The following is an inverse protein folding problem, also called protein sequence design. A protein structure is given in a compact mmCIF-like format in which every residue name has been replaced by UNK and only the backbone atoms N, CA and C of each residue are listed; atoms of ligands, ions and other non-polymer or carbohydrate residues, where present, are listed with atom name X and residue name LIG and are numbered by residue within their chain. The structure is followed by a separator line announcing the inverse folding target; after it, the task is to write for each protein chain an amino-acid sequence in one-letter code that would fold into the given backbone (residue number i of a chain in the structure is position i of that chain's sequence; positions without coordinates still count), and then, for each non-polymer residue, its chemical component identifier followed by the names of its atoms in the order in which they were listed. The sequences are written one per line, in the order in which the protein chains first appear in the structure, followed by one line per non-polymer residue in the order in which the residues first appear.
data_IF_281156881669
#
_entry.id   IF_281156881669
#
_cell.length_a   1.000
_cell.length_b   1.000
_cell.length_c   1.000
_cell.angle_alpha   90.00
_cell.angle_beta   90.00
_cell.angle_gamma   90.00
#
_symmetry.space_group_name_H-M   'P 1'
#
loop_
_entity.id
_entity.type
_entity.pdbx_description
1 polymer ?
#
# COMPACT_ATOMS: atom_id res chain seq x y z
N UNK A 1 -11.16 -17.81 -10.49
CA UNK A 1 -10.26 -18.12 -12.08
C UNK A 1 -9.39 -18.63 -11.78
N UNK A 2 -9.11 -18.48 -13.00
CA UNK A 2 -7.69 -19.87 -13.75
C UNK A 2 -6.38 -19.00 -13.58
N UNK A 3 -5.54 -19.28 -13.06
CA UNK A 3 -3.72 -18.77 -12.85
C UNK A 3 -3.63 -17.89 -14.16
N UNK A 4 -3.81 -18.34 -15.37
CA UNK A 4 -3.75 -17.84 -16.66
C UNK A 4 -4.26 -16.46 -16.87
N UNK A 5 -5.88 -16.47 -15.82
CA UNK A 5 -6.14 -15.15 -16.20
C UNK A 5 -5.59 -14.23 -15.29
N UNK A 6 -5.33 -14.49 -14.53
CA UNK A 6 -5.03 -13.56 -13.48
C UNK A 6 -3.57 -13.17 -14.09
N UNK A 7 -2.85 -13.95 -14.33
CA UNK A 7 -1.47 -13.30 -15.30
C UNK A 7 -1.39 -12.40 -16.55
N UNK A 8 -2.50 -12.69 -17.56
CA UNK A 8 -2.70 -11.99 -18.60
C UNK A 8 -3.27 -10.40 -17.63
N UNK A 9 -3.91 -10.29 -16.51
CA UNK A 9 -4.50 -9.34 -16.47
C UNK A 9 -3.87 -8.81 -15.65
N UNK A 10 -2.36 -9.10 -14.47
CA UNK A 10 -1.64 -8.51 -14.14
C UNK A 10 -0.37 -7.43 -15.36
N UNK A 11 -0.19 -8.32 -16.36
CA UNK A 11 -0.06 -7.90 -17.46
C UNK A 11 -0.57 -7.00 -17.96
N UNK A 12 -1.57 -6.41 -18.06
CA UNK A 12 -2.22 -5.47 -18.83
C UNK A 12 -2.41 -4.28 -17.59
N UNK A 13 -2.86 -4.60 -16.31
CA UNK A 13 -2.77 -3.46 -15.50
C UNK A 13 -1.24 -3.47 -15.22
N UNK A 14 -0.19 -3.79 -15.20
CA UNK A 14 1.47 -3.35 -15.35
C UNK A 14 1.37 -2.40 -16.32
N UNK A 15 1.08 -2.45 -17.45
CA UNK A 15 0.85 -1.41 -19.02
C UNK A 15 -0.18 -0.16 -18.26
N UNK A 16 -1.10 -0.34 -17.82
CA UNK A 16 -1.72 0.73 -17.30
C UNK A 16 -0.95 1.51 -16.56
N UNK A 17 -0.51 0.65 -15.37
CA UNK A 17 0.36 1.53 -14.12
C UNK A 17 1.74 2.29 -15.15
N UNK A 18 2.52 1.83 -16.10
CA UNK A 18 3.49 2.73 -16.86
C UNK A 18 2.89 3.33 -17.36
N UNK A 19 1.57 2.88 -18.12
CA UNK A 19 1.07 4.79 -19.44
C UNK A 19 0.94 5.76 -18.57
N UNK A 20 0.80 5.42 -17.35
CA UNK A 20 -0.16 6.65 -16.27
C UNK A 20 1.18 6.91 -15.74
N UNK A 21 2.28 6.45 -14.82
CA UNK A 21 3.49 6.93 -14.96
C UNK A 21 4.18 8.05 -16.10
N UNK A 22 4.10 6.98 -16.98
CA UNK A 22 5.13 7.87 -18.44
C UNK A 22 4.23 9.29 -18.77
N UNK A 23 2.33 8.98 -18.60
CA UNK A 23 1.71 10.17 -18.90
C UNK A 23 2.36 11.90 -17.89
N UNK A 24 2.30 11.11 -16.36
CA UNK A 24 2.33 11.93 -15.48
C UNK A 24 3.87 12.38 -15.53
N UNK A 25 4.62 12.16 -16.24
CA UNK A 25 6.03 12.46 -16.43
C UNK A 25 5.76 13.44 -17.45
N UNK A 26 5.35 13.00 -18.09
CA UNK A 26 5.01 14.05 -19.65
C UNK A 26 4.30 15.27 -19.16
N UNK A 27 3.34 15.12 -18.67
CA UNK A 27 2.62 16.04 -18.45
C UNK A 27 3.57 17.25 -17.44
N UNK A 28 4.55 16.68 -16.91
CA UNK A 28 4.99 17.63 -15.63
C UNK A 28 6.04 18.45 -16.37
N UNK A 29 6.78 17.83 -17.62
CA UNK A 29 7.77 18.32 -18.32
C UNK A 29 7.56 19.16 -19.72
N UNK A 30 6.01 19.01 -19.67
CA UNK A 30 5.30 19.91 -20.73
C UNK A 30 5.18 21.17 -20.14
N UNK A 31 4.75 21.02 -18.81
CA UNK A 31 4.40 22.72 -18.16
C UNK A 31 2.78 22.30 -18.10
N UNK A 32 1.97 21.30 -18.57
CA UNK A 32 0.58 20.98 -17.90
C UNK A 32 0.13 21.21 -16.78
N UNK A 33 0.60 20.78 -16.09
CA UNK A 33 0.71 20.67 -14.41
C UNK A 33 1.10 22.50 -13.95
N UNK A 34 -0.55 23.11 -13.08
CA UNK A 34 -1.35 22.16 -12.22
C UNK A 34 -3.01 22.18 -13.49
N UNK A 35 -3.29 21.13 -13.20
CA UNK A 35 -4.97 20.85 -14.34
C UNK A 35 -5.52 20.50 -13.41
N UNK A 36 -6.98 21.08 -13.75
CA UNK A 36 -8.22 20.84 -12.96
C UNK A 36 -8.67 19.36 -13.39
N UNK A 37 -8.98 17.76 -12.92
CA UNK A 37 -9.14 17.08 -12.68
C UNK A 37 -10.32 16.70 -11.47
N UNK A 38 -11.85 16.43 -12.56
CA UNK A 38 -13.25 16.38 -11.33
C UNK A 38 -13.33 17.20 -9.94
N UNK A 39 -12.94 18.54 -10.28
CA UNK A 39 -12.88 19.49 -9.10
C UNK A 39 -11.67 19.75 -8.21
N UNK A 40 -10.98 18.81 -8.62
CA UNK A 40 -9.71 18.78 -7.70
C UNK A 40 -8.28 19.22 -9.20
N UNK A 41 -7.58 19.63 -8.17
CA UNK A 41 -6.83 20.53 -8.92
C UNK A 41 -5.01 19.27 -8.63
N UNK A 42 -4.65 18.74 -9.96
CA UNK A 42 -3.20 17.92 -9.60
C UNK A 42 -2.82 18.78 -9.86
N UNK A 43 -1.73 19.02 -9.00
CA UNK A 43 -0.19 20.18 -8.78
C UNK A 43 0.94 19.10 -8.87
N UNK A 44 1.79 19.98 -8.81
CA UNK A 44 3.34 19.07 -8.95
C UNK A 44 4.06 18.23 -8.13
N UNK A 45 2.94 19.15 -6.69
CA UNK A 45 3.54 18.24 -5.20
C UNK A 45 3.40 16.99 -4.60
N UNK A 46 1.60 16.60 -5.61
CA UNK A 46 1.55 15.21 -5.69
C UNK A 46 2.51 14.53 -6.56
N UNK A 47 3.16 14.36 -7.43
CA UNK A 47 3.75 13.77 -8.83
C UNK A 47 4.19 12.81 -8.10
N UNK A 48 5.49 13.61 -6.89
CA UNK A 48 6.42 12.13 -6.72
C UNK A 48 5.88 11.06 -5.53
N UNK A 49 5.05 11.93 -4.93
CA UNK A 49 4.29 10.17 -4.09
C UNK A 49 3.39 9.24 -5.25
N UNK A 50 2.87 9.84 -6.03
CA UNK A 50 2.28 9.12 -7.15
C UNK A 50 3.21 8.50 -7.79
N UNK A 51 4.52 8.93 -8.42
CA UNK A 51 5.49 7.98 -9.58
C UNK A 51 5.56 7.24 -8.69
N UNK A 52 6.33 7.18 -7.34
CA UNK A 52 6.99 6.19 -5.92
C UNK A 52 5.61 4.91 -6.30
N UNK A 53 4.51 5.45 -5.73
CA UNK A 53 3.22 4.60 -5.73
C UNK A 53 2.72 3.72 -6.91
N UNK A 54 3.30 4.61 -8.41
CA UNK A 54 2.95 3.73 -9.79
C UNK A 54 4.38 2.42 -9.69
N UNK A 55 5.61 3.31 -9.74
CA UNK A 55 7.01 2.46 -9.73
C UNK A 55 7.12 0.85 -8.66
N UNK A 56 6.11 0.91 -7.76
CA UNK A 56 6.01 -0.18 -6.71
C UNK A 56 5.09 -0.88 -7.08
N UNK A 57 4.13 -0.49 -7.55
CA UNK A 57 3.03 -1.02 -7.94
C UNK A 57 2.94 -1.72 -9.16
N UNK A 58 4.29 -0.98 -9.92
CA UNK A 58 4.09 -1.84 -11.22
C UNK A 58 5.33 -2.72 -11.17
N UNK A 59 6.37 -2.99 -10.00
CA UNK A 59 7.07 -3.80 -9.52
C UNK A 59 6.22 -5.01 -8.64
N UNK A 60 5.26 -4.75 -8.39
CA UNK A 60 4.43 -5.74 -7.62
C UNK A 60 3.76 -6.37 -8.71
N UNK A 61 3.45 -6.00 -9.86
CA UNK A 61 2.27 -6.73 -11.13
C UNK A 61 3.74 -7.40 -11.35
N UNK A 62 4.78 -7.12 -11.96
CA UNK A 62 6.01 -7.22 -12.79
C UNK A 62 6.59 -8.92 -11.79
N UNK A 63 6.80 -8.45 -10.55
CA UNK A 63 7.59 -9.58 -10.17
C UNK A 63 6.75 -10.19 -9.44
N UNK A 64 5.37 -10.11 -8.88
CA UNK A 64 4.43 -11.00 -8.14
C UNK A 64 3.20 -11.27 -9.39
N UNK A 65 2.47 -10.41 -9.69
CA UNK A 65 1.17 -10.77 -10.57
C UNK A 65 2.31 -11.85 -12.10
N UNK A 66 3.14 -11.06 -12.86
CA UNK A 66 3.08 -12.04 -13.78
C UNK A 66 3.48 -13.26 -13.23
N UNK A 67 3.96 -13.65 -12.01
CA UNK A 67 4.38 -15.10 -11.75
C UNK A 67 3.64 -15.84 -10.94
N UNK A 68 2.63 -15.54 -10.74
CA UNK A 68 0.84 -16.05 -9.94
C UNK A 68 1.21 -17.51 -10.48
N UNK A 69 1.10 -18.31 -9.38
CA UNK A 69 1.06 -19.56 -9.40
C UNK A 69 2.65 -20.45 -9.42
N UNK A 70 3.76 -19.76 -9.66
CA UNK A 70 5.19 -20.60 -9.51
C UNK A 70 6.11 -19.61 -8.19
N UNK A 71 4.69 -18.52 -7.42
CA UNK A 71 5.67 -18.26 -6.04
C UNK A 71 5.23 -19.47 -5.28
N UNK A 72 6.80 -19.95 -4.77
CA UNK A 72 6.46 -20.62 -3.71
C UNK A 72 5.25 -20.24 -2.54
N UNK A 73 4.73 -21.32 -2.05
CA UNK A 73 3.62 -21.21 -1.16
C UNK A 73 4.35 -20.79 0.25
N UNK A 74 4.44 -19.54 0.73
CA UNK A 74 4.76 -19.04 2.29
C UNK A 74 3.80 -20.59 3.01
N UNK A 75 4.76 -20.84 3.87
CA UNK A 75 4.10 -21.91 5.21
C UNK A 75 3.72 -20.72 5.67
N UNK A 76 1.91 -21.06 5.99
CA UNK A 76 1.05 -20.38 6.39
C UNK A 76 0.97 -19.54 7.78
N UNK A 77 2.14 -21.09 9.18
CA UNK A 77 2.10 -19.86 10.25
C UNK A 77 3.18 -18.72 10.07
N UNK A 78 4.18 -18.91 9.22
CA UNK A 78 5.18 -17.71 8.44
C UNK A 78 4.80 -16.43 8.37
N UNK A 79 3.65 -16.83 7.11
CA UNK A 79 2.78 -15.54 6.86
C UNK A 79 2.31 -14.62 8.12
N UNK A 80 1.28 -15.97 8.89
CA UNK A 80 0.54 -14.75 9.97
C UNK A 80 1.31 -14.38 10.60
N UNK A 81 2.76 -15.08 11.52
CA UNK A 81 3.35 -14.53 11.85
C UNK A 81 4.17 -13.02 11.62
N UNK A 82 4.65 -13.17 10.38
CA UNK A 82 4.97 -11.66 9.33
C UNK A 82 3.55 -10.52 9.80
N UNK A 83 2.77 -11.15 9.21
CA UNK A 83 1.43 -10.03 9.50
C UNK A 83 1.28 -9.99 10.60
N UNK A 84 1.36 -10.33 11.62
CA UNK A 84 1.43 -10.05 12.88
C UNK A 84 2.17 -8.55 14.21
N UNK A 85 3.36 -9.40 13.09
CA UNK A 85 4.57 -8.06 13.21
C UNK A 85 4.29 -6.85 12.53
N UNK A 86 3.73 -6.75 11.59
CA UNK A 86 4.04 -5.70 10.91
C UNK A 86 2.71 -4.89 11.10
N UNK A 87 1.26 -5.63 11.57
CA UNK A 87 0.61 -4.63 12.38
C UNK A 87 0.73 -4.72 14.02
N UNK A 88 1.64 -5.22 14.62
CA UNK A 88 1.88 -4.66 16.00
C UNK A 88 2.83 -3.20 15.96
N UNK A 89 3.91 -3.38 14.77
CA UNK A 89 4.51 -1.78 14.61
C UNK A 89 3.80 -0.64 14.30
N UNK A 90 2.83 -1.12 13.19
CA UNK A 90 1.70 0.18 12.96
C UNK A 90 1.07 0.07 14.35
N UNK A 91 -0.11 -1.03 15.09
CA UNK A 91 -0.51 -0.56 16.43
C UNK A 91 0.43 0.13 17.15
N UNK A 92 1.29 -0.11 17.86
CA UNK A 92 2.39 0.97 18.49
C UNK A 92 2.77 2.01 17.45
N UNK A 93 3.03 2.42 16.73
CA UNK A 93 2.80 3.60 15.59
C UNK A 93 1.56 4.64 16.00
N UNK A 94 0.24 3.79 16.08
CA UNK A 94 -0.74 4.78 16.08
C UNK A 94 -0.81 5.14 18.16
N UNK A 95 -0.51 4.02 18.15
CA UNK A 95 -0.81 4.70 20.11
C UNK A 95 0.76 5.63 20.43
N UNK A 96 1.76 5.18 19.97
CA UNK A 96 2.43 6.48 20.00
C UNK A 96 2.11 7.50 19.32
N UNK A 97 1.75 8.10 18.13
CA UNK A 97 0.94 9.13 17.97
C UNK A 97 -0.28 9.92 19.10
N UNK A 98 -1.13 8.81 19.60
CA UNK A 98 -2.33 9.17 20.59
C UNK A 98 -1.58 9.93 22.10
N UNK A 99 -0.26 9.13 22.42
CA UNK A 99 0.52 9.68 23.66
C UNK A 99 1.09 10.96 23.39
N UNK A 100 1.92 10.74 22.66
CA UNK A 100 2.71 12.13 22.08
C UNK A 100 2.13 13.58 21.64
N UNK A 101 0.89 13.40 20.86
CA UNK A 101 0.04 13.97 20.32
C UNK A 101 0.65 14.36 19.27
N UNK A 102 1.61 13.83 18.25
CA UNK A 102 2.17 13.95 17.08
C UNK A 102 1.32 13.91 15.86
N UNK A 103 1.93 15.21 15.43
CA UNK A 103 0.96 15.80 14.42
C UNK A 103 1.66 14.50 13.08
N UNK A 104 0.79 14.43 12.11
CA UNK A 104 1.07 13.94 10.85
C UNK A 104 0.44 14.15 9.08
N UNK A 105 1.16 15.68 8.78
CA UNK A 105 0.83 15.66 8.01
C UNK A 105 1.78 15.05 6.65
N UNK A 106 0.04 14.52 5.83
CA UNK A 106 1.11 14.05 4.83
C UNK A 106 -0.47 14.85 3.61
N UNK A 107 0.62 15.40 2.51
CA UNK A 107 0.57 16.39 1.55
C UNK A 107 -0.32 17.35 1.79
N UNK A 108 0.20 17.96 3.03
CA UNK A 108 -1.03 19.60 3.32
C UNK A 108 -1.68 18.95 4.50
N UNK A 109 -2.57 17.46 4.56
CA UNK A 109 -3.48 16.95 5.46
C UNK A 109 -2.86 16.69 6.60
N UNK A 110 -3.53 17.41 7.23
CA UNK A 110 -3.24 17.12 9.08
C UNK A 110 -4.54 15.89 8.80
N UNK A 111 -4.02 15.08 9.37
CA UNK A 111 -4.64 13.50 9.73
C UNK A 111 -5.36 13.46 11.22
N UNK A 112 -6.63 13.64 11.49
CA UNK A 112 -7.23 13.78 12.36
C UNK A 112 -6.88 12.91 13.69
N UNK A 113 -6.60 13.28 14.42
CA UNK A 113 -6.27 11.95 16.04
C UNK A 113 -7.13 10.46 15.65
N UNK A 114 -8.49 11.15 15.65
CA UNK A 114 -9.24 9.98 16.08
C UNK A 114 -9.29 8.62 14.68
N UNK A 115 -8.92 9.34 13.52
CA UNK A 115 -7.81 7.84 13.25
C UNK A 115 -6.74 6.99 13.57
N UNK A 116 -6.24 7.80 14.29
CA UNK A 116 -5.27 6.99 14.71
C UNK A 116 -5.67 6.12 16.02
N UNK A 117 -7.15 6.43 16.84
CA UNK A 117 -7.52 5.73 17.66
C UNK A 117 -8.66 4.47 16.99
N UNK A 118 -8.85 4.70 15.83
CA UNK A 118 -9.52 3.53 14.81
C UNK A 118 -8.55 2.74 14.69
N UNK A 119 -7.03 3.39 13.80
CA UNK A 119 -6.14 2.39 13.61
C UNK A 119 -5.62 1.82 13.95
N UNK A 120 -5.35 2.28 15.69
CA UNK A 120 -5.04 1.10 16.70
C UNK A 120 -5.85 0.35 17.20
N UNK A 121 -7.42 0.16 17.36
CA UNK A 121 -8.05 -0.90 17.65
C UNK A 121 -7.77 -1.89 16.46
N UNK A 122 -8.06 -1.20 15.10
CA UNK A 122 -7.92 -2.68 14.04
C UNK A 122 -6.79 -3.67 13.85
N UNK A 123 -5.72 -2.59 13.81
CA UNK A 123 -4.06 -3.06 13.81
C UNK A 123 -3.38 -4.00 15.35
N UNK A 124 -4.29 -3.67 16.18
CA UNK A 124 -4.06 -4.19 17.21
C UNK A 124 -4.81 -5.85 17.51
N UNK A 125 -6.04 -5.85 16.93
CA UNK A 125 -7.14 -6.40 16.65
C UNK A 125 -6.49 -7.84 15.64
N UNK A 126 -5.84 -7.35 15.00
CA UNK A 126 -5.33 -8.02 13.38
C UNK A 126 -4.15 -8.31 14.04
N UNK A 127 -3.50 -8.10 14.73
CA UNK A 127 -1.75 -7.95 15.51
C UNK A 127 -2.50 -9.80 16.11
N UNK A 128 -3.06 -8.88 17.05
CA UNK A 128 -3.36 -10.31 17.99
C UNK A 128 -4.01 -11.57 17.31
N UNK A 129 -4.98 -11.60 16.13
CA UNK A 129 -5.44 -12.41 15.16
C UNK A 129 -4.27 -13.17 15.14
N UNK A 130 -3.59 -12.91 13.95
CA UNK A 130 -2.37 -13.28 13.20
C UNK A 130 -1.16 -13.95 13.95
N UNK A 131 -0.74 -13.04 15.44
CA UNK A 131 -0.25 -14.03 16.12
C UNK A 131 -0.69 -15.21 16.79
N UNK A 132 -1.67 -14.99 17.51
CA UNK A 132 -2.57 -16.01 18.36
C UNK A 132 -2.95 -17.28 17.24
N UNK A 133 -2.55 -17.17 16.16
CA UNK A 133 -3.21 -18.35 14.84
C UNK A 133 -1.77 -19.02 14.83
N UNK A 134 -0.86 -18.23 14.68
CA UNK A 134 0.36 -18.74 14.09
C UNK A 134 1.41 -19.57 15.42
N UNK A 135 1.04 -18.94 16.33
CA UNK A 135 1.41 -19.63 17.83
C UNK A 135 1.00 -21.19 17.81
N UNK A 136 -0.68 -21.13 17.28
CA UNK A 136 -1.22 -22.44 17.64
C UNK A 136 -1.10 -23.19 16.38
N UNK A 137 -0.52 -23.09 15.66
CA UNK A 137 -0.35 -23.81 14.55
C UNK A 137 0.86 -24.78 15.05
N UNK A 138 0.45 -25.83 14.83
CA UNK A 138 1.67 -27.27 15.13
C UNK A 138 2.70 -27.07 14.07
N UNK A 139 3.72 -27.24 14.02
CA UNK A 139 5.15 -26.86 13.25
C UNK A 139 4.85 -27.73 12.14
#
# INVERSE_FOLDING_TARGET
MRHKTLHEIAKFCAGLVAADFIILVWMANAGILPIEFLGRMFTVDILLPGLVFDAALFLILVHYGWNIGKIPALRERTYLFIAGIVFAIVAIAHLFRIFVGADLIIGGWDAPLWLSWLGTAVTTYLAYMSLRLALRMKK
#
